data_IF_368222410545
#
_entry.id   IF_368222410545
#
_cell.length_a   1.000
_cell.length_b   1.000
_cell.length_c   1.000
_cell.angle_alpha   90.00
_cell.angle_beta   90.00
_cell.angle_gamma   90.00
#
_symmetry.space_group_name_H-M   'P 1'
#
loop_
_entity.id
_entity.type
_entity.pdbx_description
1 polymer ?
#
# COMPACT_ATOMS: atom_id res chain seq x y z
N UNK A 1 -71.75 56.03 7.49
CA UNK A 1 -72.24 54.93 7.55
C UNK A 1 -71.74 53.87 6.40
N UNK A 2 -70.89 53.05 7.23
CA UNK A 2 -70.70 51.73 6.70
C UNK A 2 -69.60 51.63 5.41
N UNK A 3 -68.63 51.24 5.43
CA UNK A 3 -66.98 51.08 5.05
C UNK A 3 -67.31 49.49 4.34
N UNK A 4 -66.70 48.78 3.32
CA UNK A 4 -66.81 47.79 2.66
C UNK A 4 -65.49 47.70 1.89
N UNK A 5 -64.51 47.22 3.31
CA UNK A 5 -63.13 46.70 2.51
C UNK A 5 -63.43 45.72 1.68
N UNK A 6 -62.10 45.52 0.57
CA UNK A 6 -62.09 44.92 -0.87
C UNK A 6 -60.76 44.87 -0.23
N UNK A 7 -60.28 43.73 -0.20
CA UNK A 7 -59.14 42.86 0.17
C UNK A 7 -58.72 41.98 -1.12
N UNK A 8 -57.41 42.61 -2.19
CA UNK A 8 -56.57 42.00 -3.23
C UNK A 8 -55.97 40.63 -2.54
N UNK A 9 -56.24 39.50 -3.00
CA UNK A 9 -55.31 38.44 -2.39
C UNK A 9 -54.35 38.44 -3.63
N UNK A 10 -52.72 38.47 -2.76
CA UNK A 10 -51.64 38.27 -3.76
C UNK A 10 -51.35 36.99 -3.55
N UNK A 11 -51.20 35.89 -4.80
CA UNK A 11 -50.81 34.91 -4.70
C UNK A 11 -49.08 34.65 -4.48
N UNK A 12 -48.33 34.38 -4.05
CA UNK A 12 -47.60 33.87 -3.93
C UNK A 12 -46.78 32.79 -4.66
N UNK A 13 -46.08 32.66 -5.46
CA UNK A 13 -45.72 31.25 -6.12
C UNK A 13 -44.59 31.22 -5.43
N UNK A 14 -44.15 30.30 -4.84
CA UNK A 14 -42.92 29.65 -4.28
C UNK A 14 -42.11 28.48 -5.03
N UNK A 15 -41.16 28.54 -5.91
CA UNK A 15 -40.70 28.38 -6.62
C UNK A 15 -39.65 27.49 -5.77
N UNK A 16 -39.72 26.16 -5.76
CA UNK A 16 -38.55 25.31 -5.25
C UNK A 16 -38.27 25.20 -6.17
N UNK A 17 -36.53 25.54 -6.47
CA UNK A 17 -35.98 25.22 -7.62
C UNK A 17 -34.94 23.53 -6.47
N UNK A 18 -34.87 22.45 -7.10
CA UNK A 18 -35.21 21.09 -6.69
C UNK A 18 -33.56 21.00 -7.74
N UNK A 19 -32.40 21.15 -7.11
CA UNK A 19 -31.16 21.31 -7.42
C UNK A 19 -30.90 19.70 -7.12
N UNK A 20 -31.19 18.62 -8.25
CA UNK A 20 -30.80 17.39 -8.67
C UNK A 20 -29.04 17.52 -8.90
N UNK A 21 -28.13 17.38 -7.81
CA UNK A 21 -26.66 17.00 -7.77
C UNK A 21 -26.85 15.34 -8.35
N UNK A 22 -26.47 14.81 -9.47
CA UNK A 22 -26.34 13.71 -9.99
C UNK A 22 -24.78 13.80 -9.33
N UNK A 23 -24.66 12.76 -8.05
CA UNK A 23 -23.34 12.74 -7.78
C UNK A 23 -22.81 11.44 -8.18
N UNK A 24 -22.17 11.60 -9.46
CA UNK A 24 -21.56 10.45 -10.27
C UNK A 24 -20.43 10.07 -9.68
N UNK A 25 -20.50 9.03 -8.82
CA UNK A 25 -19.40 7.84 -8.22
C UNK A 25 -18.67 7.37 -9.40
N UNK A 26 -17.49 8.13 -9.19
CA UNK A 26 -16.71 7.75 -10.49
C UNK A 26 -15.85 6.38 -9.45
N UNK A 27 -16.23 5.34 -10.04
CA UNK A 27 -15.25 4.17 -9.93
C UNK A 27 -13.91 4.42 -10.09
N UNK A 28 -13.35 3.95 -8.74
CA UNK A 28 -11.91 3.81 -9.49
C UNK A 28 -11.27 2.24 -10.06
N UNK A 29 -11.32 2.17 -10.89
CA UNK A 29 -11.07 0.70 -11.51
C UNK A 29 -9.32 0.56 -10.66
N UNK A 30 -8.79 -0.42 -10.31
CA UNK A 30 -7.85 -0.52 -10.14
C UNK A 30 -6.69 -0.65 -11.49
N UNK A 31 -5.93 0.47 -11.29
CA UNK A 31 -4.65 0.65 -12.51
C UNK A 31 -4.15 -1.01 -12.71
N UNK A 32 -4.79 -1.89 -13.39
CA UNK A 32 -4.06 -2.39 -14.30
C UNK A 32 -3.27 -1.14 -15.58
N UNK A 33 -1.69 -0.87 -15.56
CA UNK A 33 -0.89 -0.12 -16.20
C UNK A 33 -1.28 -0.07 -17.66
N UNK A 34 -2.01 1.34 -17.84
CA UNK A 34 -2.62 1.33 -18.68
C UNK A 34 -1.58 1.36 -19.94
N UNK A 35 -2.14 1.29 -21.09
CA UNK A 35 -1.60 0.92 -22.64
C UNK A 35 -0.71 2.84 -22.86
N UNK A 36 0.43 2.27 -22.71
CA UNK A 36 1.00 3.88 -22.73
C UNK A 36 1.31 4.33 -21.06
N UNK A 37 1.75 3.25 -20.25
CA UNK A 37 1.93 4.07 -18.46
C UNK A 37 3.79 4.62 -18.60
N UNK A 38 3.77 6.05 -18.48
CA UNK A 38 5.33 5.74 -18.02
C UNK A 38 6.00 6.34 -17.21
N UNK A 39 7.03 6.29 -16.51
CA UNK A 39 7.92 6.47 -15.24
C UNK A 39 7.97 8.24 -15.36
N UNK A 40 7.74 9.04 -14.44
CA UNK A 40 7.89 10.48 -14.51
C UNK A 40 8.96 10.58 -12.86
N UNK A 41 10.18 11.46 -13.76
CA UNK A 41 11.38 12.02 -13.07
C UNK A 41 11.20 13.41 -13.13
N UNK A 42 10.57 14.23 -11.68
CA UNK A 42 10.21 15.46 -11.86
C UNK A 42 11.68 16.19 -11.30
N UNK A 43 12.57 17.09 -12.67
CA UNK A 43 13.99 17.43 -12.10
C UNK A 43 13.72 18.75 -12.35
N UNK A 44 12.72 19.60 -11.79
CA UNK A 44 12.57 20.91 -11.06
C UNK A 44 13.39 21.32 -9.91
N UNK A 45 12.64 22.26 -9.18
CA UNK A 45 12.59 22.71 -7.86
C UNK A 45 14.33 21.96 -7.08
N UNK A 46 15.16 22.32 -7.94
CA UNK A 46 16.60 22.46 -7.73
C UNK A 46 17.05 21.12 -7.96
N UNK A 47 16.72 19.77 -8.08
CA UNK A 47 16.72 18.33 -8.04
C UNK A 47 18.09 18.56 -8.90
N UNK A 48 19.14 17.40 -8.02
CA UNK A 48 20.55 17.01 -8.52
C UNK A 48 20.43 16.29 -9.82
N UNK A 49 20.86 16.72 -10.97
CA UNK A 49 21.20 16.15 -12.41
C UNK A 49 22.00 14.65 -12.31
N UNK A 50 21.07 13.83 -12.13
CA UNK A 50 21.66 12.67 -12.11
C UNK A 50 22.05 11.70 -13.43
N UNK A 51 21.65 11.74 -14.23
CA UNK A 51 21.83 11.83 -15.43
C UNK A 51 20.96 10.14 -15.42
N UNK A 52 22.25 9.14 -16.40
CA UNK A 52 21.76 7.50 -17.11
C UNK A 52 20.53 6.62 -16.03
N UNK A 53 20.82 7.10 -14.64
CA UNK A 53 20.54 5.76 -13.92
C UNK A 53 19.13 5.56 -13.85
N UNK A 54 18.35 6.72 -14.32
CA UNK A 54 16.62 6.64 -14.16
C UNK A 54 15.95 6.20 -15.54
N UNK A 55 17.34 6.19 -16.90
CA UNK A 55 16.53 5.74 -18.18
C UNK A 55 17.10 4.06 -17.87
N UNK A 56 17.93 3.73 -16.68
CA UNK A 56 18.21 2.04 -16.57
C UNK A 56 17.03 1.47 -15.91
N UNK A 57 16.63 1.87 -14.56
CA UNK A 57 15.53 2.13 -14.11
C UNK A 57 14.12 1.73 -14.66
N UNK A 58 13.58 3.03 -15.70
CA UNK A 58 12.92 2.57 -16.86
C UNK A 58 12.76 1.47 -18.02
N UNK A 59 14.09 0.97 -18.02
CA UNK A 59 14.65 -0.55 -18.64
C UNK A 59 14.03 -1.25 -17.44
N UNK A 60 14.07 -1.55 -16.22
CA UNK A 60 13.60 -2.43 -15.14
C UNK A 60 12.74 -2.90 -14.92
N UNK A 61 11.95 -1.36 -15.14
CA UNK A 61 10.26 -1.26 -15.20
C UNK A 61 10.00 -1.75 -16.33
N UNK A 62 10.57 -1.74 -17.51
CA UNK A 62 9.89 -1.66 -18.80
C UNK A 62 8.71 -0.51 -19.66
N UNK A 63 9.13 0.48 -18.97
CA UNK A 63 8.20 1.37 -19.26
C UNK A 63 9.27 2.94 -19.65
N UNK A 64 8.51 3.59 -20.41
CA UNK A 64 9.68 4.53 -20.97
C UNK A 64 9.85 5.57 -19.72
N UNK A 65 10.70 6.30 -19.86
CA UNK A 65 10.92 7.39 -18.58
C UNK A 65 11.05 8.97 -19.25
N UNK A 66 9.97 9.56 -18.62
CA UNK A 66 9.79 11.12 -19.32
C UNK A 66 10.55 11.79 -18.06
N UNK A 67 11.72 12.52 -18.37
CA UNK A 67 12.03 13.47 -17.15
C UNK A 67 11.41 15.20 -17.74
N UNK A 68 11.21 15.93 -16.53
CA UNK A 68 10.49 17.02 -16.77
C UNK A 68 10.68 18.01 -15.77
N UNK A 69 11.43 19.52 -15.80
CA UNK A 69 11.45 20.56 -14.40
C UNK A 69 10.34 20.99 -14.72
N UNK A 70 9.17 20.95 -15.48
CA UNK A 70 7.61 21.05 -15.42
C UNK A 70 6.60 20.01 -15.16
N UNK A 71 6.06 20.38 -13.87
CA UNK A 71 4.93 19.46 -13.18
C UNK A 71 4.15 19.54 -14.60
N UNK A 72 3.35 17.93 -14.26
CA UNK A 72 2.27 17.75 -15.55
C UNK A 72 1.14 18.01 -14.54
N UNK A 73 -0.22 18.47 -15.32
CA UNK A 73 -1.44 18.57 -15.07
C UNK A 73 -1.63 17.27 -14.60
N UNK A 74 -1.79 16.69 -15.70
CA UNK A 74 -2.38 14.81 -15.10
C UNK A 74 -1.30 14.26 -14.92
N UNK A 75 -1.52 13.35 -13.44
CA UNK A 75 -0.45 12.50 -13.22
C UNK A 75 -1.27 10.87 -13.15
N UNK A 76 -1.73 10.59 -13.90
CA UNK A 76 -2.91 9.13 -14.10
C UNK A 76 -2.19 8.52 -15.14
N UNK A 77 -1.38 9.06 -16.16
CA UNK A 77 -0.60 7.86 -16.35
C UNK A 77 0.53 7.57 -16.30
N UNK A 78 1.16 7.86 -15.35
CA UNK A 78 2.22 7.32 -15.11
C UNK A 78 2.03 6.45 -13.49
N UNK A 79 3.27 5.27 -13.96
CA UNK A 79 3.11 4.24 -13.37
C UNK A 79 3.75 4.56 -11.59
N UNK A 80 4.94 5.32 -11.95
CA UNK A 80 5.20 6.11 -10.64
C UNK A 80 6.43 7.41 -11.02
N UNK A 81 6.20 8.04 -9.94
CA UNK A 81 6.77 9.37 -9.90
C UNK A 81 7.80 9.37 -8.89
N UNK A 82 9.20 9.78 -9.40
CA UNK A 82 10.25 9.73 -8.67
C UNK A 82 10.46 11.49 -8.27
N UNK A 83 10.83 11.47 -7.34
CA UNK A 83 11.46 13.39 -6.83
C UNK A 83 12.83 13.38 -6.36
N UNK A 84 13.44 13.54 -7.15
CA UNK A 84 14.96 12.82 -7.22
C UNK A 84 16.05 14.30 -6.34
N UNK A 85 16.18 13.93 -5.16
CA UNK A 85 16.84 14.78 -4.20
C UNK A 85 16.18 16.58 -4.67
N UNK A 86 15.31 16.63 -4.66
CA UNK A 86 14.96 17.69 -4.53
C UNK A 86 14.69 18.53 -3.26
N UNK A 87 15.70 20.29 -3.60
CA UNK A 87 16.12 20.76 -2.76
C UNK A 87 15.55 21.76 -2.32
N UNK A 88 14.47 22.30 -2.88
CA UNK A 88 13.19 23.18 -3.22
C UNK A 88 12.18 22.95 -2.29
N UNK A 89 11.88 23.54 -1.87
CA UNK A 89 10.17 23.37 -1.24
C UNK A 89 9.34 23.04 -2.82
N UNK A 90 8.45 23.03 -2.84
CA UNK A 90 7.30 22.33 -3.66
C UNK A 90 6.23 23.45 -4.06
N UNK A 91 5.81 23.99 -4.98
CA UNK A 91 4.39 24.44 -4.46
C UNK A 91 3.02 24.26 -3.85
N UNK A 92 2.28 24.76 -3.20
CA UNK A 92 1.06 23.98 -2.72
C UNK A 92 0.46 23.70 -3.93
N UNK A 93 0.41 23.61 -5.13
CA UNK A 93 -0.37 22.90 -6.18
C UNK A 93 0.58 21.70 -6.57
N UNK A 94 2.14 21.66 -6.84
CA UNK A 94 1.90 20.56 -6.88
C UNK A 94 2.26 19.48 -5.71
N UNK A 95 2.48 20.55 -4.61
CA UNK A 95 2.14 19.03 -3.17
C UNK A 95 0.63 18.36 -3.35
N UNK A 96 -0.14 19.13 -3.69
CA UNK A 96 -1.87 18.75 -3.96
C UNK A 96 -1.70 18.14 -4.78
N UNK A 97 -0.67 17.71 -6.12
CA UNK A 97 -1.07 16.94 -7.03
C UNK A 97 -0.51 15.84 -6.51
N UNK A 98 0.55 15.59 -6.35
CA UNK A 98 1.55 14.83 -5.09
C UNK A 98 0.65 13.94 -4.46
N UNK A 99 0.13 14.54 -3.62
CA UNK A 99 -0.91 14.11 -2.27
C UNK A 99 -1.92 13.41 -3.22
N UNK A 100 -2.94 14.12 -4.00
CA UNK A 100 -4.03 13.51 -4.85
C UNK A 100 -3.35 12.01 -5.73
N UNK A 101 -2.10 11.98 -6.21
CA UNK A 101 -1.61 11.02 -6.97
C UNK A 101 -1.63 9.68 -6.00
N UNK A 102 -0.94 9.87 -4.87
CA UNK A 102 -0.29 8.92 -3.97
C UNK A 102 -1.96 8.09 -3.53
N UNK A 103 -2.99 9.29 -3.14
CA UNK A 103 -4.32 8.46 -2.70
C UNK A 103 -5.22 7.90 -3.28
N UNK A 104 -4.30 8.15 -4.75
CA UNK A 104 -6.10 7.25 -6.01
C UNK A 104 -5.25 6.27 -6.59
N UNK A 105 -3.93 5.56 -6.00
CA UNK A 105 -3.39 4.58 -6.46
C UNK A 105 -1.66 4.71 -7.13
N UNK A 106 -1.24 5.72 -7.04
CA UNK A 106 -0.01 6.07 -7.39
C UNK A 106 1.20 5.80 -6.59
N UNK A 107 2.50 5.28 -7.67
CA UNK A 107 3.76 4.97 -6.37
C UNK A 107 4.44 6.36 -7.00
N UNK A 108 4.48 6.74 -5.61
CA UNK A 108 5.60 8.00 -5.09
C UNK A 108 6.64 7.61 -4.26
N UNK A 109 7.91 8.07 -5.22
CA UNK A 109 8.92 8.31 -4.41
C UNK A 109 10.59 8.71 -4.35
N UNK A 110 9.79 9.48 -3.07
CA UNK A 110 10.76 10.55 -2.28
C UNK A 110 12.30 10.28 -1.99
N UNK A 111 12.83 10.78 -2.75
CA UNK A 111 14.85 10.61 -2.98
C UNK A 111 15.40 11.67 -2.06
N UNK A 112 15.79 11.49 -0.75
CA UNK A 112 16.61 12.39 0.04
C UNK A 112 18.19 12.04 -0.18
N UNK A 113 19.12 12.38 0.51
CA UNK A 113 20.30 12.50 1.00
C UNK A 113 21.16 12.68 1.91
N UNK A 114 22.20 12.42 2.29
CA UNK A 114 23.00 12.97 3.09
C UNK A 114 22.89 14.20 3.70
N UNK A 115 23.17 14.79 5.09
CA UNK A 115 22.97 15.94 5.33
C UNK A 115 24.25 16.80 4.74
N UNK A 116 25.65 16.14 4.53
CA UNK A 116 26.94 17.01 4.01
C UNK A 116 26.69 17.89 3.02
N UNK A 117 25.76 17.89 2.25
CA UNK A 117 25.54 18.94 0.67
C UNK A 117 23.97 18.75 0.45
N UNK A 118 23.38 18.22 1.15
CA UNK A 118 22.03 17.91 0.88
C UNK A 118 20.56 18.20 1.35
N UNK A 119 20.73 18.93 3.30
CA UNK A 119 19.98 19.26 4.17
C UNK A 119 18.69 19.72 4.18
N UNK A 120 18.91 20.43 2.41
CA UNK A 120 17.60 21.04 1.82
C UNK A 120 17.03 20.02 1.10
N UNK A 121 17.21 18.87 0.80
CA UNK A 121 16.42 17.76 -0.19
C UNK A 121 15.65 16.87 1.04
N UNK A 122 16.57 16.86 2.40
CA UNK A 122 16.31 16.14 3.45
C UNK A 122 14.68 17.13 3.86
N UNK A 123 15.22 18.48 4.35
CA UNK A 123 14.21 19.67 4.68
C UNK A 123 12.69 19.18 3.66
N UNK A 124 13.04 19.25 2.46
CA UNK A 124 11.96 19.25 0.68
C UNK A 124 11.51 17.90 1.02
N UNK A 125 11.95 17.02 1.35
CA UNK A 125 11.33 15.17 1.27
C UNK A 125 10.56 15.21 2.78
N UNK A 126 10.94 15.56 3.28
CA UNK A 126 9.91 15.49 4.90
C UNK A 126 8.87 16.24 4.65
N UNK A 127 8.91 17.22 3.97
CA UNK A 127 8.07 18.50 3.68
C UNK A 127 6.75 17.34 3.03
N UNK A 128 7.26 16.53 2.27
CA UNK A 128 6.11 15.65 1.03
C UNK A 128 6.24 14.76 1.57
N UNK A 129 6.49 14.39 2.52
CA UNK A 129 6.26 13.39 3.50
C UNK A 129 5.14 13.39 4.79
N UNK A 130 5.39 15.07 5.51
CA UNK A 130 4.31 15.13 5.88
C UNK A 130 3.01 15.63 5.11
N UNK A 131 3.03 16.13 3.96
CA UNK A 131 1.93 15.99 3.01
C UNK A 131 1.25 15.47 3.04
N UNK A 132 1.25 14.45 2.74
CA UNK A 132 1.03 13.41 2.14
C UNK A 132 0.20 11.84 3.83
N UNK A 133 0.81 12.66 4.94
CA UNK A 133 0.41 12.07 5.39
C UNK A 133 1.65 10.93 6.45
N UNK A 134 2.27 10.52 5.62
CA UNK A 134 3.17 9.50 6.02
C UNK A 134 3.91 9.36 7.38
N UNK A 135 4.13 8.57 8.26
CA UNK A 135 4.11 8.27 9.56
C UNK A 135 5.55 8.22 9.44
N UNK A 136 6.10 8.59 8.47
CA UNK A 136 7.86 8.37 8.47
C UNK A 136 8.64 9.80 7.91
N UNK A 137 9.93 9.79 8.42
CA UNK A 137 11.18 11.09 8.13
C UNK A 137 12.14 11.05 7.78
N UNK A 138 12.94 11.68 6.77
CA UNK A 138 14.13 11.93 6.98
C UNK A 138 15.33 12.16 8.01
N UNK A 139 16.63 11.64 8.22
CA UNK A 139 17.20 12.11 9.40
C UNK A 139 18.27 13.32 9.47
N UNK A 140 18.99 13.89 10.09
CA UNK A 140 19.62 14.76 9.31
C UNK A 140 20.99 14.12 9.70
N UNK A 141 21.41 12.99 8.98
CA UNK A 141 22.78 12.22 9.42
C UNK A 141 23.44 11.72 7.81
N UNK A 142 24.20 11.16 8.33
CA UNK A 142 25.47 11.22 6.97
C UNK A 142 26.03 9.80 7.71
N UNK A 143 25.04 8.64 7.14
CA UNK A 143 25.52 7.40 8.19
C UNK A 143 26.44 6.61 6.71
N UNK A 144 27.57 5.93 7.14
CA UNK A 144 28.91 4.79 5.91
C UNK A 144 28.73 6.09 4.72
N UNK A 145 29.78 6.91 5.44
CA UNK A 145 30.38 8.37 4.40
C UNK A 145 31.50 7.27 3.49
N UNK A 146 30.85 6.78 2.11
CA UNK A 146 32.06 5.74 1.35
C UNK A 146 30.77 4.77 0.17
N UNK A 147 31.44 3.82 -0.35
CA UNK A 147 30.19 3.45 -1.04
C UNK A 147 30.51 1.48 -0.45
N UNK A 148 29.63 1.42 -0.41
CA UNK A 148 29.00 -0.44 0.36
C UNK A 148 27.75 -0.54 -0.21
N UNK A 149 27.53 -1.77 0.10
CA UNK A 149 26.43 -2.89 -0.29
C UNK A 149 25.86 -3.57 1.57
N UNK A 150 24.48 -3.61 1.44
CA UNK A 150 23.75 -4.35 2.65
C UNK A 150 23.44 -4.87 2.23
N UNK A 151 22.91 -6.65 2.70
CA UNK A 151 22.41 -7.64 2.79
C UNK A 151 21.34 -7.84 4.13
N UNK A 152 21.00 -6.68 4.55
CA UNK A 152 20.06 -6.33 5.67
C UNK A 152 18.35 -5.76 4.98
N UNK A 153 17.82 -6.88 4.09
CA UNK A 153 16.94 -6.45 3.74
C UNK A 153 15.45 -7.18 4.59
N UNK A 154 14.38 -6.03 4.51
CA UNK A 154 13.53 -6.48 5.82
C UNK A 154 12.02 -7.41 4.72
N UNK A 155 11.69 -8.29 5.04
CA UNK A 155 10.96 -9.17 4.06
C UNK A 155 10.20 -8.09 3.51
N UNK A 156 9.57 -8.17 2.25
CA UNK A 156 7.99 -7.47 1.84
C UNK A 156 7.72 -7.49 0.37
N UNK A 157 6.62 -7.54 0.16
CA UNK A 157 6.11 -7.32 -1.63
C UNK A 157 7.40 -6.31 -2.14
N UNK A 158 7.66 -5.58 -1.63
CA UNK A 158 8.46 -4.63 -2.24
C UNK A 158 10.06 -5.06 -2.47
N UNK A 159 10.43 -5.97 -1.40
CA UNK A 159 11.53 -6.41 -1.90
C UNK A 159 11.61 -8.28 -2.25
N UNK A 160 10.50 -8.21 -3.30
CA UNK A 160 10.57 -9.57 -3.33
C UNK A 160 11.73 -9.81 -4.69
N UNK A 161 12.86 -11.26 -4.69
CA UNK A 161 14.11 -10.66 -5.57
C UNK A 161 14.83 -10.14 -4.96
N UNK A 162 15.28 -9.55 -4.24
CA UNK A 162 16.07 -8.27 -3.94
C UNK A 162 16.97 -9.00 -2.14
N UNK A 163 18.23 -9.21 -2.51
CA UNK A 163 19.26 -9.93 -1.71
C UNK A 163 20.64 -9.13 -1.70
N UNK A 164 20.63 -7.95 -1.90
CA UNK A 164 21.82 -7.08 -1.68
C UNK A 164 21.32 -5.78 -2.22
N UNK A 165 21.58 -4.59 -1.73
CA UNK A 165 21.58 -3.30 -1.76
C UNK A 165 23.00 -2.59 -2.21
N UNK A 166 23.38 -1.74 -3.31
CA UNK A 166 24.71 -1.17 -3.43
C UNK A 166 23.71 0.48 -2.75
N UNK A 167 24.39 1.05 -2.01
CA UNK A 167 24.24 2.83 -2.04
C UNK A 167 25.53 3.37 -1.13
N UNK A 168 25.85 5.03 -1.62
CA UNK A 168 26.77 5.33 -0.93
C UNK A 168 26.29 6.17 0.40
N UNK A 169 26.89 7.12 1.39
CA UNK A 169 26.54 7.97 2.41
C UNK A 169 24.98 8.15 2.29
N UNK A 170 24.15 7.91 3.16
CA UNK A 170 23.11 7.96 3.32
C UNK A 170 22.52 8.46 4.23
N UNK A 171 21.51 9.42 4.12
CA UNK A 171 20.82 9.35 5.43
C UNK A 171 19.81 8.14 5.89
N UNK A 172 19.51 8.41 7.59
CA UNK A 172 18.51 7.15 8.12
C UNK A 172 16.93 7.67 7.87
N UNK A 173 16.14 6.90 7.98
CA UNK A 173 14.76 7.04 7.98
C UNK A 173 14.19 6.53 9.44
N UNK A 174 13.93 7.26 9.85
CA UNK A 174 12.64 7.45 11.17
C UNK A 174 11.45 6.89 10.57
N UNK A 175 10.84 5.96 11.43
CA UNK A 175 9.53 5.06 11.77
C UNK A 175 8.48 5.86 12.82
N UNK A 176 7.76 6.11 12.87
CA UNK A 176 6.61 6.80 14.13
C UNK A 176 6.38 5.39 14.32
N UNK A 177 6.05 5.04 15.81
CA UNK A 177 6.14 4.22 16.70
C UNK A 177 5.03 3.36 16.46
N UNK A 178 3.62 4.37 16.30
CA UNK A 178 1.92 4.37 16.41
C UNK A 178 2.05 4.31 14.64
N UNK A 179 2.83 4.70 13.89
CA UNK A 179 2.47 4.51 12.15
C UNK A 179 2.38 3.16 11.85
N UNK A 180 2.38 3.42 10.61
CA UNK A 180 2.35 2.52 9.26
C UNK A 180 3.41 2.24 8.67
N UNK A 181 3.95 3.15 8.72
CA UNK A 181 5.30 2.73 7.47
C UNK A 181 6.13 1.47 8.34
N UNK A 182 6.86 1.00 7.13
CA UNK A 182 7.77 -0.19 7.49
C UNK A 182 9.18 -0.03 6.50
N UNK A 183 10.29 -0.31 7.36
CA UNK A 183 11.53 -0.64 6.72
C UNK A 183 11.85 -1.68 6.00
N UNK A 184 11.98 -1.16 5.00
CA UNK A 184 12.38 -2.27 3.43
C UNK A 184 13.95 -2.50 3.38
N UNK A 185 15.17 -1.62 3.48
CA UNK A 185 15.78 -1.36 3.27
C UNK A 185 16.83 -1.33 4.58
N UNK A 186 17.74 -1.62 5.15
CA UNK A 186 18.87 -1.17 6.03
C UNK A 186 20.36 -1.03 5.79
N UNK A 187 21.23 -0.44 7.03
CA UNK A 187 22.46 0.04 6.55
C UNK A 187 23.14 -1.49 7.65
N UNK A 188 24.81 -1.37 6.77
CA UNK A 188 25.31 -2.91 6.36
C UNK A 188 25.29 -2.59 8.53
N UNK A 189 25.40 -4.06 8.65
CA UNK A 189 25.89 -4.67 10.15
C UNK A 189 27.26 -3.82 10.78
N UNK A 190 28.48 -4.20 9.92
CA UNK A 190 29.79 -3.38 9.97
C UNK A 190 29.50 -1.47 9.83
N UNK A 191 28.49 -0.61 9.51
CA UNK A 191 28.69 0.45 9.43
C UNK A 191 28.83 1.37 10.55
N UNK A 192 28.97 2.82 9.91
CA UNK A 192 28.81 3.62 11.20
C UNK A 192 27.29 3.59 12.03
N UNK A 193 26.52 3.65 11.50
CA UNK A 193 24.92 2.98 12.51
C UNK A 193 24.62 1.96 11.74
N UNK A 194 24.34 1.06 12.20
CA UNK A 194 25.00 -0.70 11.74
C UNK A 194 22.42 -0.93 11.44
N UNK A 195 22.20 -1.39 10.78
CA UNK A 195 20.79 -1.33 10.58
C UNK A 195 19.98 -0.24 10.75
N UNK A 196 20.26 0.53 10.18
CA UNK A 196 19.80 1.83 10.15
C UNK A 196 18.49 1.56 9.08
N UNK A 197 17.30 1.97 8.98
CA UNK A 197 16.47 2.25 8.19
C UNK A 197 17.06 3.37 6.69
N UNK A 198 17.08 3.19 5.87
CA UNK A 198 17.10 4.29 4.64
C UNK A 198 16.41 4.37 3.40
N UNK A 199 15.75 3.06 3.30
CA UNK A 199 14.18 3.22 2.70
C UNK A 199 13.45 2.38 3.67
N UNK A 200 11.99 3.04 3.24
CA UNK A 200 11.15 2.46 4.18
C UNK A 200 9.77 3.25 3.27
N UNK A 201 8.98 2.37 3.53
CA UNK A 201 7.68 2.59 2.48
C UNK A 201 6.37 2.32 3.49
N UNK A 202 4.84 2.95 2.77
CA UNK A 202 4.00 3.01 3.81
C UNK A 202 2.66 3.65 2.13
N UNK A 203 1.23 2.58 2.73
CA UNK A 203 0.18 2.63 2.15
C UNK A 203 -0.55 4.24 2.45
N UNK A 204 -0.68 5.13 1.75
CA UNK A 204 -1.31 6.62 1.98
C UNK A 204 -2.38 6.07 0.86
N UNK A 205 -3.45 6.38 1.22
CA UNK A 205 -4.74 5.81 0.47
C UNK A 205 -5.12 4.94 -0.20
N UNK A 206 -5.22 4.67 -1.47
CA UNK A 206 -4.93 3.33 -2.75
C UNK A 206 -3.59 3.05 -3.17
N UNK A 207 -2.64 3.96 -2.86
CA UNK A 207 -1.32 4.06 -3.13
C UNK A 207 -0.34 3.93 -2.58
N UNK A 208 1.06 3.80 -2.76
CA UNK A 208 2.55 3.77 -1.96
C UNK A 208 3.32 4.59 -2.12
N UNK A 209 3.54 5.12 -0.72
CA UNK A 209 4.73 6.48 -0.07
C UNK A 209 5.90 5.95 -0.22
N UNK A 210 7.01 5.73 -0.89
CA UNK A 210 8.64 5.54 -0.93
C UNK A 210 9.43 6.53 -0.44
N UNK A 211 9.97 6.34 1.11
CA UNK A 211 11.13 7.84 1.24
C UNK A 211 12.13 7.16 1.39
N UNK A 212 13.37 7.54 1.05
CA UNK A 212 14.86 7.06 0.79
C UNK A 212 15.64 8.06 1.00
N UNK A 213 16.68 7.82 2.25
CA UNK A 213 18.18 8.35 2.24
C UNK A 213 18.87 8.33 1.51
N UNK A 214 19.09 8.22 0.47
CA UNK A 214 20.30 8.05 -1.04
C UNK A 214 19.47 7.92 -2.04
N UNK A 215 20.17 8.36 -2.76
CA UNK A 215 19.78 8.65 -4.48
C UNK A 215 20.28 6.90 -5.14
N UNK A 216 20.35 6.15 -4.15
CA UNK A 216 20.58 4.28 -5.14
C UNK A 216 19.96 4.01 -6.31
N UNK A 217 18.94 4.41 -6.42
CA UNK A 217 18.25 4.23 -8.27
C UNK A 217 18.94 4.85 -9.01
N UNK A 218 19.56 5.77 -8.98
CA UNK A 218 19.91 7.04 -9.99
C UNK A 218 21.68 6.87 -10.37
N UNK A 219 22.29 6.41 -9.03
CA UNK A 219 23.46 6.23 -9.28
C UNK A 219 24.20 5.65 -10.68
N UNK A 220 25.32 5.92 -10.90
CA UNK A 220 25.98 5.10 -11.86
C UNK A 220 26.75 4.02 -11.19
N UNK A 221 26.55 3.78 -10.17
CA UNK A 221 26.72 3.38 -8.94
C UNK A 221 26.34 1.57 -9.46
N UNK A 222 25.26 1.22 -10.21
CA UNK A 222 24.86 0.27 -10.59
C UNK A 222 25.70 -0.64 -11.34
N UNK A 223 26.79 -0.26 -11.63
CA UNK A 223 27.79 -1.20 -12.78
C UNK A 223 29.00 -1.27 -11.65
N UNK A 224 28.98 -0.56 -10.77
CA UNK A 224 29.81 -0.90 -9.68
C UNK A 224 29.94 -2.15 -8.75
N UNK A 225 28.43 -2.17 -8.36
CA UNK A 225 28.27 -3.43 -7.56
C UNK A 225 27.29 -4.97 -8.17
N UNK A 226 26.76 -4.74 -9.12
CA UNK A 226 26.11 -6.29 -9.80
C UNK A 226 24.91 -6.23 -8.60
N UNK A 227 24.26 -5.32 -7.33
CA UNK A 227 22.98 -5.67 -6.85
C UNK A 227 22.14 -5.30 -7.55
N UNK A 228 20.90 -5.80 -6.45
CA UNK A 228 19.73 -5.95 -7.05
C UNK A 228 18.87 -4.11 -6.81
N UNK A 229 19.41 -3.30 -6.92
CA UNK A 229 19.33 -2.01 -7.12
C UNK A 229 17.65 -1.58 -7.90
N UNK A 230 18.40 -2.15 -8.94
CA UNK A 230 17.24 -2.24 -10.23
C UNK A 230 15.94 -3.22 -9.92
N UNK A 231 16.20 -4.08 -9.27
CA UNK A 231 14.93 -5.16 -8.74
C UNK A 231 14.18 -4.60 -8.21
N UNK A 232 14.78 -3.69 -6.93
CA UNK A 232 14.17 -2.81 -5.90
C UNK A 232 13.16 -2.04 -6.48
N UNK A 233 14.13 -1.07 -7.62
CA UNK A 233 13.79 0.11 -7.75
C UNK A 233 12.31 -0.18 -9.01
N UNK A 234 12.16 -1.33 -9.77
CA UNK A 234 11.13 -1.85 -10.49
C UNK A 234 10.33 -2.32 -9.22
N UNK A 235 10.39 -2.86 -8.27
CA UNK A 235 9.32 -3.29 -7.15
C UNK A 235 8.89 -2.33 -6.68
N UNK A 236 9.60 -1.07 -6.43
CA UNK A 236 9.10 0.12 -5.74
C UNK A 236 8.48 1.64 -6.61
N UNK A 237 8.35 0.84 -7.75
CA UNK A 237 7.11 1.74 -9.10
C UNK A 237 6.10 0.60 -9.57
N UNK A 238 6.29 -0.75 -9.25
CA UNK A 238 5.18 -1.27 -9.95
C UNK A 238 4.70 -1.99 -9.07
N UNK A 239 5.03 -2.37 -8.01
CA UNK A 239 4.70 -2.60 -6.67
C UNK A 239 3.57 -2.29 -5.81
N UNK A 240 2.48 -2.72 -5.27
CA UNK A 240 2.19 -2.24 -4.21
C UNK A 240 2.15 -2.65 -2.60
N UNK A 241 2.05 -1.73 -1.67
CA UNK A 241 1.71 -1.93 -0.01
C UNK A 241 0.49 -2.23 0.11
N UNK A 242 -0.22 -2.13 -0.41
CA UNK A 242 -1.94 -1.66 -0.71
C UNK A 242 -2.10 -3.81 -0.27
N UNK A 243 -1.82 -4.12 1.52
CA UNK A 243 -2.69 -5.34 1.64
C UNK A 243 -4.09 -5.27 1.25
N UNK A 244 -4.50 -6.25 0.53
CA UNK A 244 -6.00 -6.25 0.06
C UNK A 244 -6.68 -6.35 1.57
N UNK A 245 -7.97 -5.75 1.35
CA UNK A 245 -8.62 -6.14 2.72
C UNK A 245 -9.86 -7.40 2.70
N UNK A 246 -9.98 -7.67 3.70
CA UNK A 246 -11.10 -8.77 3.54
C UNK A 246 -12.27 -8.46 3.86
N UNK A 247 -13.66 -8.64 3.23
CA UNK A 247 -14.58 -8.26 4.19
C UNK A 247 -15.36 -10.10 4.40
N UNK A 248 -15.12 -10.01 5.85
CA UNK A 248 -14.01 -11.78 5.68
C UNK A 248 -15.36 -13.30 5.83
N UNK A 249 -15.57 -13.09 7.25
CA UNK A 249 -16.34 -14.91 7.25
C UNK A 249 -17.60 -14.38 7.12
N UNK A 250 -18.09 -14.83 5.88
CA UNK A 250 -19.80 -15.06 6.01
C UNK A 250 -20.26 -16.10 6.50
N UNK A 251 -21.25 -15.89 7.12
CA UNK A 251 -22.43 -16.61 7.22
C UNK A 251 -22.02 -18.63 6.40
N UNK A 252 -21.73 -19.83 7.38
CA UNK A 252 -22.12 -19.90 8.92
C UNK A 252 -21.01 -20.14 9.80
N UNK A 253 -19.86 -18.92 9.54
CA UNK A 253 -18.67 -18.65 10.29
C UNK A 253 -18.89 -17.06 10.80
N UNK A 254 -18.77 -16.77 11.77
CA UNK A 254 -19.38 -15.27 12.74
C UNK A 254 -17.66 -14.98 12.75
N UNK A 255 -17.46 -13.62 12.50
CA UNK A 255 -16.36 -13.01 12.83
C UNK A 255 -16.37 -12.30 14.28
N UNK A 256 -15.04 -12.12 15.08
CA UNK A 256 -14.57 -11.98 16.24
C UNK A 256 -15.60 -12.70 17.28
N UNK A 257 -16.04 -14.09 17.39
CA UNK A 257 -16.31 -15.13 18.37
C UNK A 257 -15.69 -16.26 17.68
N UNK A 258 -15.84 -17.59 18.86
CA UNK A 258 -15.39 -18.47 18.60
C UNK A 258 -16.25 -19.74 18.28
N UNK A 259 -16.31 -20.06 16.81
CA UNK A 259 -17.18 -20.53 16.57
C UNK A 259 -17.20 -22.26 16.27
N UNK A 260 -18.21 -22.86 17.13
CA UNK A 260 -18.12 -24.26 17.59
C UNK A 260 -18.68 -24.75 16.35
N UNK A 261 -18.22 -25.96 16.19
CA UNK A 261 -18.41 -27.26 15.22
C UNK A 261 -17.96 -28.70 15.25
N UNK A 262 -18.93 -29.36 15.19
CA UNK A 262 -18.59 -30.87 15.43
C UNK A 262 -17.65 -31.25 14.77
N UNK A 263 -16.44 -32.03 15.47
CA UNK A 263 -15.50 -32.52 14.86
C UNK A 263 -15.44 -33.46 13.54
N UNK A 264 -14.91 -33.14 12.56
CA UNK A 264 -15.12 -34.21 11.42
C UNK A 264 -16.63 -33.48 10.48
N UNK A 265 -17.16 -32.48 10.80
CA UNK A 265 -17.95 -31.92 10.38
C UNK A 265 -16.82 -30.95 8.49
N UNK A 266 -17.58 -30.23 8.03
CA UNK A 266 -17.77 -29.83 6.86
C UNK A 266 -17.66 -28.51 7.13
N UNK A 267 -17.01 -27.30 6.85
CA UNK A 267 -17.30 -26.04 7.29
C UNK A 267 -16.91 -24.99 5.89
N UNK A 268 -17.75 -24.42 5.62
CA UNK A 268 -17.94 -23.76 4.31
C UNK A 268 -17.44 -22.47 4.65
N UNK A 269 -16.31 -21.77 4.24
CA UNK A 269 -15.58 -21.00 4.68
C UNK A 269 -15.92 -20.05 3.20
N UNK A 270 -15.85 -18.62 3.75
CA UNK A 270 -16.84 -17.69 2.86
C UNK A 270 -16.66 -16.19 2.75
N UNK A 271 -15.75 -15.94 2.17
CA UNK A 271 -15.41 -14.51 2.14
C UNK A 271 -15.02 -13.68 0.75
N UNK A 272 -14.48 -12.17 0.97
CA UNK A 272 -14.22 -11.17 -0.19
C UNK A 272 -13.12 -10.60 -0.07
N UNK A 273 -12.42 -10.53 -1.05
CA UNK A 273 -11.11 -10.25 -0.90
C UNK A 273 -11.02 -8.69 -1.78
N UNK A 274 -10.59 -8.01 -1.87
CA UNK A 274 -10.78 -6.22 -2.07
C UNK A 274 -9.32 -5.79 -2.59
N UNK A 275 -9.00 -4.98 -3.50
CA UNK A 275 -8.11 -4.58 -3.71
C UNK A 275 -8.47 -3.19 -3.76
N UNK A 276 -8.49 -1.82 -2.84
CA UNK A 276 -9.38 -0.85 -2.35
C UNK A 276 -10.51 -1.10 -2.78
N UNK A 277 -11.28 -0.37 -3.71
CA UNK A 277 -12.94 -0.65 -3.83
C UNK A 277 -13.09 -1.94 -4.64
N UNK A 278 -11.75 -2.75 -5.18
CA UNK A 278 -12.50 -3.40 -6.49
C UNK A 278 -12.53 -4.95 -5.77
N UNK A 279 -13.43 -5.57 -5.90
CA UNK A 279 -13.56 -7.20 -5.47
C UNK A 279 -12.67 -7.97 -6.30
N UNK A 280 -11.96 -8.84 -5.52
CA UNK A 280 -10.98 -9.50 -6.49
C UNK A 280 -11.58 -11.08 -6.82
N UNK A 281 -11.85 -11.44 -7.79
CA UNK A 281 -12.47 -12.95 -8.21
C UNK A 281 -11.62 -14.06 -8.62
N UNK A 282 -10.26 -13.34 -8.61
CA UNK A 282 -9.49 -15.15 -8.99
C UNK A 282 -8.87 -15.61 -7.97
N UNK A 283 -9.10 -17.00 -7.85
CA UNK A 283 -8.82 -17.52 -6.96
C UNK A 283 -6.96 -17.86 -6.63
N UNK A 284 -6.08 -17.17 -7.47
CA UNK A 284 -4.61 -17.10 -7.48
C UNK A 284 -4.07 -16.12 -6.98
N UNK A 285 -5.02 -15.03 -6.18
CA UNK A 285 -4.90 -14.24 -4.99
C UNK A 285 -4.90 -14.56 -4.02
N UNK A 286 -5.22 -16.30 -3.30
CA UNK A 286 -5.16 -16.58 -2.36
C UNK A 286 -3.73 -17.73 -2.34
N UNK A 287 -2.69 -16.93 -1.74
CA UNK A 287 -1.61 -17.69 -1.29
C UNK A 287 -1.74 -19.22 -0.69
N UNK A 288 -2.18 -18.72 0.11
CA UNK A 288 -2.53 -19.93 1.51
C UNK A 288 -3.97 -20.57 2.80
N UNK A 289 -3.81 -21.23 2.90
CA UNK A 289 -4.96 -21.60 3.76
C UNK A 289 -4.59 -22.95 4.66
N UNK A 290 -4.21 -22.19 6.18
CA UNK A 290 -3.76 -23.35 6.99
C UNK A 290 -4.82 -22.97 7.93
N UNK A 291 -4.61 -24.01 8.57
CA UNK A 291 -5.26 -24.64 10.03
C UNK A 291 -4.28 -25.25 11.06
N UNK A 292 -4.39 -24.29 12.21
CA UNK A 292 -3.20 -24.73 13.59
C UNK A 292 -4.38 -24.46 14.79
N UNK A 293 -3.81 -25.87 15.43
CA UNK A 293 -4.25 -26.30 16.83
C UNK A 293 -4.09 -24.76 17.70
N UNK A 294 -4.68 -24.64 18.36
CA UNK A 294 -4.15 -23.62 19.20
C UNK A 294 -5.12 -23.61 20.97
N UNK A 295 -4.51 -22.91 21.83
CA UNK A 295 -5.04 -22.68 23.15
C UNK A 295 -6.15 -22.61 23.02
N UNK A 296 -7.37 -23.51 24.00
CA UNK A 296 -9.13 -22.96 23.65
C UNK A 296 -8.83 -21.81 25.22
N UNK A 297 -10.05 -20.66 24.18
CA UNK A 297 -10.53 -19.23 25.15
C UNK A 297 -11.13 -20.38 26.36
N UNK A 298 -10.59 -19.37 27.05
CA UNK A 298 -11.51 -19.54 28.46
C UNK A 298 -12.55 -19.49 28.34
N UNK A 299 -13.71 -20.48 28.85
CA UNK A 299 -14.77 -21.22 28.90
C UNK A 299 -15.98 -19.88 28.90
N UNK A 300 -15.72 -18.89 29.21
CA UNK A 300 -16.58 -17.11 29.40
C UNK A 300 -16.57 -16.39 27.84
N UNK A 301 -16.28 -17.04 26.64
CA UNK A 301 -16.22 -16.14 25.17
C UNK A 301 -17.71 -16.58 25.03
N UNK A 302 -18.50 -16.18 24.05
CA UNK A 302 -19.64 -16.69 23.64
C UNK A 302 -19.32 -17.31 22.31
N UNK A 303 -20.36 -18.40 22.57
CA UNK A 303 -20.13 -19.36 21.24
C UNK A 303 -21.20 -19.71 20.70
N UNK A 304 -21.05 -19.40 19.56
CA UNK A 304 -22.10 -20.09 18.50
C UNK A 304 -21.65 -21.17 17.68
N UNK A 305 -23.40 -21.67 17.47
CA UNK A 305 -23.04 -23.33 17.48
C UNK A 305 -23.64 -23.30 16.03
N UNK A 306 -21.93 -23.34 14.68
CA UNK A 306 -22.45 -23.54 13.50
C UNK A 306 -23.07 -24.72 13.26
N UNK A 307 -24.44 -24.73 12.51
CA UNK A 307 -24.92 -26.08 11.92
C UNK A 307 -24.85 -26.14 10.65
N UNK A 308 -24.22 -26.67 10.53
CA UNK A 308 -24.49 -27.27 8.72
C UNK A 308 -23.67 -28.44 8.07
N UNK A 309 -24.64 -29.35 7.32
CA UNK A 309 -23.59 -30.22 6.38
C UNK A 309 -23.70 -30.29 5.25
N UNK A 310 -22.19 -30.42 4.94
CA UNK A 310 -22.46 -30.54 3.18
C UNK A 310 -21.59 -31.43 2.54
N UNK A 311 -21.42 -31.98 1.57
CA UNK A 311 -20.80 -33.00 0.64
C UNK A 311 -19.62 -32.22 -0.46
N UNK A 312 -18.34 -32.77 -0.62
CA UNK A 312 -17.68 -32.36 -1.89
C UNK A 312 -17.30 -31.26 -2.08
N UNK A 313 -15.72 -31.53 -2.66
CA UNK A 313 -14.41 -30.85 -3.26
C UNK A 313 -13.86 -29.59 -2.94
N UNK A 314 -12.83 -29.85 -1.83
CA UNK A 314 -11.96 -29.28 -0.90
C UNK A 314 -10.79 -28.30 -1.56
N UNK A 315 -11.35 -27.68 -3.35
CA UNK A 315 -10.61 -27.05 -3.47
C UNK A 315 -11.32 -25.31 -3.67
N UNK A 316 -10.29 -24.17 -3.54
CA UNK A 316 -10.84 -22.85 -3.09
C UNK A 316 -11.62 -22.36 -4.87
N UNK A 317 -12.38 -21.82 -4.41
CA UNK A 317 -13.40 -20.99 -5.97
C UNK A 317 -13.95 -19.88 -5.45
N UNK A 318 -14.07 -19.26 -6.54
CA UNK A 318 -14.82 -18.08 -6.66
C UNK A 318 -16.25 -18.22 -6.58
N UNK A 319 -17.28 -18.50 -6.19
CA UNK A 319 -18.72 -18.24 -6.50
C UNK A 319 -19.41 -17.72 -5.87
N UNK A 320 -20.98 -16.81 -6.54
CA UNK A 320 -21.01 -16.34 -6.66
C UNK A 320 -21.52 -15.02 -5.41
N UNK A 321 -20.10 -14.32 -6.16
CA UNK A 321 -20.07 -13.49 -5.55
C UNK A 321 -18.91 -13.13 -4.64
N UNK A 322 -18.41 -14.33 -4.02
CA UNK A 322 -17.82 -14.71 -2.88
C UNK A 322 -15.90 -15.84 -3.16
N UNK A 323 -15.46 -16.04 -2.43
CA UNK A 323 -14.56 -17.17 -2.39
C UNK A 323 -15.17 -18.04 -1.14
N UNK A 324 -15.05 -19.26 -2.09
CA UNK A 324 -15.51 -20.40 -0.61
C UNK A 324 -14.63 -21.48 -0.71
N UNK A 325 -14.12 -21.76 0.23
CA UNK A 325 -13.15 -22.84 0.98
C UNK A 325 -13.72 -23.87 1.63
N UNK A 326 -13.57 -25.13 1.12
CA UNK A 326 -14.72 -26.45 1.90
C UNK A 326 -13.46 -26.80 3.12
N UNK A 327 -13.23 -26.51 4.46
CA UNK A 327 -12.60 -27.30 5.79
C UNK A 327 -13.35 -28.41 5.75
N UNK A 328 -12.52 -29.44 5.99
CA UNK A 328 -12.96 -30.78 6.30
C UNK A 328 -12.37 -30.68 7.72
N UNK A 329 -13.14 -30.33 8.89
CA UNK A 329 -12.29 -30.16 10.38
C UNK A 329 -11.80 -32.39 10.90
N UNK A 330 -10.75 -31.35 11.35
CA UNK A 330 -10.30 -32.73 12.00
C UNK A 330 -11.20 -33.47 13.31
N UNK A 331 -10.84 -34.75 13.33
CA UNK A 331 -11.64 -35.59 14.29
C UNK A 331 -11.41 -35.63 15.48
N UNK A 332 -10.89 -34.77 15.61
CA UNK A 332 -9.61 -34.22 16.92
C UNK A 332 -10.56 -33.60 17.90
N UNK A 333 -11.15 -33.44 18.89
CA UNK A 333 -11.74 -31.98 19.78
C UNK A 333 -10.66 -31.65 19.96
N UNK A 334 -11.05 -30.04 20.36
CA UNK A 334 -9.91 -29.02 20.25
C UNK A 334 -10.08 -27.91 19.89
N UNK A 335 -9.44 -26.54 19.85
CA UNK A 335 -9.29 -25.47 19.30
C UNK A 335 -8.58 -25.29 18.29
N UNK A 336 -8.82 -24.61 16.96
CA UNK A 336 -7.97 -24.71 16.02
C UNK A 336 -8.22 -22.97 15.42
N UNK A 337 -7.44 -22.70 14.62
CA UNK A 337 -7.21 -21.10 14.27
C UNK A 337 -7.58 -21.95 12.80
N UNK A 338 -8.24 -20.68 11.94
CA UNK A 338 -8.41 -21.26 10.22
C UNK A 338 -7.10 -19.46 9.99
N UNK A 339 -6.78 -19.49 9.12
CA UNK A 339 -5.89 -18.38 8.41
C UNK A 339 -5.81 -18.57 6.73
N UNK A 340 -6.50 -17.55 6.05
CA UNK A 340 -6.16 -17.47 4.62
C UNK A 340 -5.55 -16.15 4.52
N UNK A 341 -4.29 -16.40 3.55
CA UNK A 341 -3.73 -15.46 3.34
C UNK A 341 -3.63 -15.04 2.02
N UNK A 342 -3.34 -14.13 1.26
CA UNK A 342 -3.37 -13.33 0.17
C UNK A 342 -1.94 -13.25 -0.06
N UNK A 343 -1.46 -13.27 -1.98
CA UNK A 343 -0.11 -13.38 -2.13
C UNK A 343 0.70 -11.96 -1.84
N UNK A 344 0.10 -10.97 -1.24
CA UNK A 344 0.99 -9.47 -1.09
C UNK A 344 0.46 -9.43 0.96
N UNK A 345 0.28 -10.80 1.74
CA UNK A 345 0.86 -11.07 2.63
C UNK A 345 -0.65 -10.64 3.78
N UNK A 346 -1.67 -10.23 2.95
CA UNK A 346 -2.80 -9.63 3.86
C UNK A 346 -3.44 -11.35 4.42
N UNK A 347 -4.00 -11.12 5.82
CA UNK A 347 -4.22 -12.21 6.25
C UNK A 347 -6.20 -12.01 6.95
N UNK A 348 -6.36 -13.63 7.26
CA UNK A 348 -8.10 -13.42 7.60
C UNK A 348 -8.39 -14.67 8.38
N UNK A 349 -8.49 -14.15 9.55
CA UNK A 349 -8.39 -15.32 10.84
C UNK A 349 -9.99 -15.67 11.20
N UNK A 350 -9.92 -16.47 11.67
CA UNK A 350 -11.12 -17.60 12.72
C UNK A 350 -11.20 -18.47 13.56
N UNK A 351 -11.30 -18.22 14.93
CA UNK A 351 -11.25 -19.36 15.82
C UNK A 351 -12.41 -20.08 15.58
N UNK A 352 -12.00 -21.50 15.80
CA UNK A 352 -13.17 -22.80 15.82
C UNK A 352 -12.79 -23.42 17.68
N UNK A 353 -13.82 -23.96 18.09
CA UNK A 353 -13.74 -25.34 19.12
C UNK A 353 -14.48 -26.19 18.46
N UNK A 354 -13.56 -27.68 18.02
CA UNK A 354 -14.27 -28.89 17.75
C UNK A 354 -14.97 -29.44 18.87
N UNK A 355 -16.21 -29.68 19.10
CA UNK A 355 -16.87 -30.46 19.83
C UNK A 355 -17.08 -31.86 19.39
#
# INVERSE_FOLDING_TARGET
MATQRRHRGSARLAIAGLIVGALAWMGVTPAIAAEGSEVFVYTGNDADPLGVGYLQLGGAVGLPVVESSTFPTYLSSYECILLPVNRTSFSPGITSALVAYVNGGGNLLAIGENDLNYASAIETMNEVSAAVGASMSLTYENIDPGVFATHEIDASPLTEGVSSIGYAGTAGVALDVDGTAQSLVRTRLGGTAPRTTFVAAETIGGGTFVLMGDHMLADNLLDLFGNDNLVLGRNLCTGSLVQRSFDGFMGPVDEDVVNTVKAGATVPLQFRIFDGDTEITDPAVVESFTVTPVTCPDAAAPVDEVEFTTTGKTELRYTNGKFQQNWKTPKTKGCYQVTVATTDGATLTSDFVLR
#
